data_IF_818739149855
#
_entry.id   IF_818739149855
#
_cell.length_a   1.000
_cell.length_b   1.000
_cell.length_c   1.000
_cell.angle_alpha   90.00
_cell.angle_beta   90.00
_cell.angle_gamma   90.00
#
_symmetry.space_group_name_H-M   'P 1'
#
loop_
_entity.id
_entity.type
_entity.pdbx_description
1 polymer ?
#
# COMPACT_ATOMS: atom_id res chain seq x y z
N UNK A 1 -19.19 -38.21 -15.52
CA UNK A 1 -19.21 -37.91 -13.41
C UNK A 1 -18.59 -36.35 -13.91
N UNK A 2 -18.96 -35.33 -12.69
CA UNK A 2 -18.92 -34.21 -13.72
C UNK A 2 -17.54 -33.34 -12.80
N UNK A 3 -16.94 -32.57 -13.67
CA UNK A 3 -15.93 -31.89 -13.13
C UNK A 3 -16.85 -30.80 -12.03
N UNK A 4 -16.80 -31.26 -10.61
CA UNK A 4 -16.52 -29.78 -10.09
C UNK A 4 -16.08 -28.34 -10.43
N UNK A 5 -16.62 -27.60 -11.11
CA UNK A 5 -15.78 -26.12 -10.75
C UNK A 5 -15.63 -25.66 -9.15
N UNK A 6 -14.70 -25.99 -8.77
CA UNK A 6 -13.87 -25.49 -7.36
C UNK A 6 -14.01 -23.70 -7.70
N UNK A 7 -14.68 -23.28 -6.59
CA UNK A 7 -14.80 -21.79 -6.45
C UNK A 7 -13.34 -21.07 -6.79
N UNK A 8 -12.88 -20.27 -7.35
CA UNK A 8 -11.79 -19.38 -7.10
C UNK A 8 -12.40 -18.27 -6.36
N UNK A 9 -11.58 -18.21 -5.26
CA UNK A 9 -11.46 -17.18 -4.21
C UNK A 9 -10.39 -16.36 -4.63
N UNK A 10 -10.24 -15.41 -5.34
CA UNK A 10 -9.58 -14.43 -5.94
C UNK A 10 -10.08 -13.25 -5.06
N UNK A 11 -9.95 -13.33 -3.91
CA UNK A 11 -10.48 -12.14 -2.96
C UNK A 11 -8.75 -10.81 -3.57
N UNK A 12 -9.86 -9.69 -4.20
CA UNK A 12 -9.45 -8.73 -4.68
C UNK A 12 -9.55 -7.50 -3.41
N UNK A 13 -8.63 -7.02 -2.87
CA UNK A 13 -8.98 -6.07 -1.69
C UNK A 13 -8.42 -4.63 -2.09
N UNK A 14 -9.61 -3.90 -1.98
CA UNK A 14 -9.34 -2.38 -3.27
C UNK A 14 -9.18 -1.43 -1.34
N UNK A 15 -7.59 -0.96 -1.29
CA UNK A 15 -7.20 -0.31 -0.25
C UNK A 15 -7.38 0.97 -0.71
N UNK A 16 -7.66 1.80 -0.05
CA UNK A 16 -8.06 3.64 0.31
C UNK A 16 -6.87 4.07 0.71
N UNK A 17 -6.36 5.15 0.46
CA UNK A 17 -5.49 6.20 1.13
C UNK A 17 -5.57 7.42 0.49
N UNK A 18 -5.56 8.35 2.09
CA UNK A 18 -5.19 10.56 1.79
C UNK A 18 -3.53 10.07 2.11
N UNK A 19 -2.46 10.51 1.10
CA UNK A 19 -1.40 11.51 1.04
C UNK A 19 -0.90 11.30 -0.47
N UNK A 20 -0.31 12.41 -0.50
CA UNK A 20 0.26 13.38 -1.70
C UNK A 20 1.97 12.52 -1.44
N UNK A 21 2.42 11.96 -0.71
CA UNK A 21 3.79 11.56 -0.52
C UNK A 21 4.01 10.27 -1.65
N UNK A 22 2.53 9.17 -1.39
CA UNK A 22 2.82 8.20 -2.80
C UNK A 22 2.82 8.67 -4.15
N UNK A 23 2.09 9.84 -4.95
CA UNK A 23 1.90 10.14 -5.72
C UNK A 23 3.05 10.73 -5.99
N UNK A 24 4.09 11.84 -5.16
CA UNK A 24 5.42 12.27 -5.44
C UNK A 24 6.66 10.99 -5.45
N UNK A 25 6.67 9.94 -5.07
CA UNK A 25 7.45 8.75 -5.15
C UNK A 25 7.01 8.18 -6.11
N UNK A 26 5.38 8.16 -6.58
CA UNK A 26 5.17 7.34 -7.86
C UNK A 26 5.19 8.25 -9.19
N UNK A 27 5.62 9.86 -9.14
CA UNK A 27 5.71 10.83 -10.15
C UNK A 27 6.77 10.33 -10.70
N UNK A 28 7.72 9.50 -9.92
CA UNK A 28 8.84 8.88 -10.56
C UNK A 28 8.84 7.94 -11.95
N UNK A 29 8.00 7.22 -11.74
CA UNK A 29 7.26 6.52 -12.46
C UNK A 29 5.14 6.34 -12.34
N UNK A 30 4.71 7.37 -12.85
CA UNK A 30 2.96 7.19 -13.55
C UNK A 30 2.18 7.56 -12.65
N UNK A 31 0.74 7.75 -12.63
CA UNK A 31 -0.36 8.41 -12.45
C UNK A 31 -1.04 6.39 -12.03
N UNK A 32 0.14 5.39 -12.38
CA UNK A 32 -0.72 4.26 -12.55
C UNK A 32 0.41 3.05 -12.31
N UNK A 33 0.54 2.05 -11.43
CA UNK A 33 1.72 1.25 -10.82
C UNK A 33 1.05 -0.02 -11.01
N UNK A 34 1.77 -0.82 -11.82
CA UNK A 34 2.00 -2.26 -11.51
C UNK A 34 3.46 -3.35 -11.28
N UNK A 35 2.74 -3.65 -9.50
CA UNK A 35 3.85 -4.61 -8.98
C UNK A 35 3.69 -5.81 -9.19
N UNK A 36 4.53 -6.33 -9.93
CA UNK A 36 4.32 -8.55 -9.91
C UNK A 36 5.39 -9.07 -9.22
N UNK A 37 5.20 -9.56 -7.87
CA UNK A 37 6.40 -10.34 -7.10
C UNK A 37 6.04 -11.46 -6.93
N UNK A 38 7.25 -12.32 -7.41
CA UNK A 38 7.37 -13.89 -7.03
C UNK A 38 8.55 -14.32 -5.89
N UNK A 39 7.97 -15.21 -5.29
CA UNK A 39 8.66 -15.68 -3.84
C UNK A 39 9.79 -16.62 -4.31
N UNK A 40 10.99 -16.64 -4.41
CA UNK A 40 11.86 -17.78 -4.67
C UNK A 40 11.87 -18.59 -3.46
N UNK A 41 11.28 -18.53 -2.62
CA UNK A 41 10.94 -19.27 -1.33
C UNK A 41 9.92 -20.10 -1.33
N UNK A 42 8.85 -19.87 -2.06
CA UNK A 42 7.38 -20.15 -1.67
C UNK A 42 7.35 -20.50 -3.13
N UNK A 43 7.44 -21.52 -3.94
CA UNK A 43 7.41 -21.96 -5.28
C UNK A 43 5.63 -21.59 -5.65
N UNK A 44 5.30 -21.48 -6.39
CA UNK A 44 4.13 -21.13 -7.34
C UNK A 44 3.07 -19.79 -6.44
N UNK A 45 3.78 -18.82 -5.45
CA UNK A 45 3.53 -18.06 -5.07
C UNK A 45 3.72 -16.54 -5.66
N UNK A 46 2.90 -15.91 -6.04
CA UNK A 46 2.69 -14.50 -6.69
C UNK A 46 1.96 -13.37 -5.86
N UNK A 47 2.57 -12.30 -5.98
CA UNK A 47 1.39 -11.36 -5.91
C UNK A 47 1.59 -9.89 -6.65
N UNK A 48 0.10 -9.42 -6.47
CA UNK A 48 0.19 -8.73 -8.45
C UNK A 48 -0.37 -7.49 -7.49
N UNK A 49 0.08 -6.28 -7.52
CA UNK A 49 -1.12 -4.86 -7.16
C UNK A 49 -0.94 -4.15 -8.18
N UNK A 50 -2.45 -3.69 -8.25
CA UNK A 50 -2.14 -2.54 -9.45
C UNK A 50 -3.16 -1.48 -8.86
N UNK A 51 -2.50 -0.18 -9.17
CA UNK A 51 -2.77 1.04 -8.11
C UNK A 51 -3.40 2.27 -9.23
N UNK A 52 -4.29 2.59 -8.97
CA UNK A 52 -4.72 4.10 -9.01
C UNK A 52 -5.14 5.03 -8.07
N UNK A 53 -4.82 6.47 -8.55
CA UNK A 53 -4.88 7.50 -7.86
C UNK A 53 -5.89 8.43 -8.17
N UNK A 54 -7.00 9.03 -7.28
CA UNK A 54 -7.84 9.90 -8.13
C UNK A 54 -7.88 10.64 -6.51
N UNK A 55 -8.62 12.14 -6.89
CA UNK A 55 -8.33 13.52 -6.15
C UNK A 55 -10.21 13.29 -5.25
N UNK A 56 -10.90 12.49 -4.69
CA UNK A 56 -11.92 12.13 -3.72
C UNK A 56 -11.79 11.46 -2.84
N UNK A 57 -12.52 10.95 -1.73
CA UNK A 57 -12.65 10.23 -0.43
C UNK A 57 -13.24 8.45 -1.01
N UNK A 58 -12.37 8.23 -2.50
CA UNK A 58 -12.79 7.04 -2.23
C UNK A 58 -14.02 6.58 -2.65
N UNK A 59 -14.56 7.50 -3.48
CA UNK A 59 -16.58 7.38 -3.77
C UNK A 59 -16.17 6.40 -5.03
N UNK A 60 -15.23 6.39 -6.01
CA UNK A 60 -15.06 5.77 -7.04
C UNK A 60 -15.30 4.50 -7.30
N UNK A 61 -16.06 4.04 -8.35
CA UNK A 61 -16.57 2.26 -8.70
C UNK A 61 -14.78 1.89 -9.34
N UNK A 62 -14.85 1.14 -9.55
CA UNK A 62 -14.27 0.48 -10.69
C UNK A 62 -13.09 0.99 -11.49
N UNK A 63 -12.37 2.03 -10.78
CA UNK A 63 -11.65 3.02 -11.51
C UNK A 63 -9.91 2.37 -12.10
N UNK A 64 -10.02 0.82 -11.70
CA UNK A 64 -8.83 -0.10 -12.43
C UNK A 64 -10.06 -0.58 -13.69
N UNK A 65 -10.79 -0.78 -13.91
CA UNK A 65 -11.49 -1.14 -15.23
C UNK A 65 -11.17 -2.73 -15.13
N UNK A 66 -11.53 -3.44 -14.40
CA UNK A 66 -11.67 -4.74 -13.61
C UNK A 66 -12.33 -5.37 -15.29
N UNK A 67 -12.52 -6.53 -15.39
CA UNK A 67 -13.61 -7.12 -16.42
C UNK A 67 -14.63 -7.67 -15.25
N UNK A 68 -15.27 -8.19 -15.80
CA UNK A 68 -16.59 -8.96 -15.05
C UNK A 68 -16.13 -10.13 -14.28
N UNK A 69 -15.42 -10.80 -14.81
CA UNK A 69 -15.10 -12.10 -13.82
C UNK A 69 -14.27 -11.79 -12.80
N UNK A 70 -13.24 -10.83 -12.87
CA UNK A 70 -12.64 -10.15 -11.49
C UNK A 70 -13.38 -9.46 -10.28
N UNK A 71 -14.71 -8.19 -11.37
CA UNK A 71 -14.99 -7.82 -10.38
C UNK A 71 -15.80 -8.71 -9.57
N UNK A 72 -16.60 -9.91 -10.59
CA UNK A 72 -17.68 -10.39 -9.35
C UNK A 72 -17.05 -11.03 -8.23
N UNK A 73 -15.93 -11.57 -8.04
CA UNK A 73 -14.70 -11.98 -7.04
C UNK A 73 -14.02 -11.13 -6.26
N UNK A 74 -14.54 -10.01 -6.29
CA UNK A 74 -13.74 -8.42 -5.69
C UNK A 74 -14.31 -8.46 -4.30
N UNK A 75 -13.44 -8.17 -3.77
CA UNK A 75 -13.46 -7.70 -2.22
C UNK A 75 -13.29 -6.37 -1.82
N UNK A 76 -14.16 -5.36 -1.60
CA UNK A 76 -14.14 -3.95 -1.42
C UNK A 76 -14.01 -3.76 -0.11
N UNK A 77 -12.85 -3.09 0.87
CA UNK A 77 -12.36 -3.00 1.80
C UNK A 77 -11.67 -1.47 2.18
N UNK A 78 -12.17 -0.82 2.78
CA UNK A 78 -12.56 0.38 3.42
C UNK A 78 -11.55 0.95 4.12
N UNK A 79 -9.68 0.53 4.02
CA UNK A 79 -8.78 1.32 5.05
C UNK A 79 -8.63 2.56 5.57
N UNK A 80 -9.05 2.43 6.82
CA UNK A 80 -9.04 4.02 7.60
C UNK A 80 -7.95 4.04 8.25
N UNK A 81 -6.94 5.00 7.43
CA UNK A 81 -5.77 5.33 8.69
C UNK A 81 -6.06 5.90 9.78
N UNK A 82 -7.40 6.27 10.48
CA UNK A 82 -7.50 6.60 11.22
C UNK A 82 -8.11 5.89 12.51
N UNK A 83 -9.37 5.37 11.92
CA UNK A 83 -10.23 4.66 12.80
C UNK A 83 -9.42 3.39 12.80
N UNK A 84 -8.99 2.52 11.86
CA UNK A 84 -7.99 0.68 12.10
C UNK A 84 -6.85 1.15 13.43
N UNK A 85 -7.51 0.18 14.18
CA UNK A 85 -6.56 -0.62 15.04
C UNK A 85 -5.54 -0.93 14.55
N UNK A 86 -4.44 -0.44 15.60
CA UNK A 86 -2.81 -0.81 14.88
C UNK A 86 -2.61 -1.88 15.71
N UNK A 87 -0.99 -2.73 15.97
CA UNK A 87 -1.36 -3.93 16.29
C UNK A 87 -0.28 -2.59 17.72
N UNK A 88 -0.05 -3.00 18.70
CA UNK A 88 0.45 -2.70 19.67
C UNK A 88 2.14 -2.25 19.73
N UNK A 89 2.49 -3.15 19.34
CA UNK A 89 4.45 -3.40 18.85
C UNK A 89 4.55 -2.54 17.85
N UNK A 90 3.56 -1.93 16.90
CA UNK A 90 3.65 -0.46 15.78
C UNK A 90 3.39 0.16 16.34
N UNK A 91 2.57 0.56 17.21
CA UNK A 91 1.97 2.07 17.58
C UNK A 91 3.02 2.78 18.01
N UNK A 92 3.09 3.81 17.72
CA UNK A 92 4.25 5.21 18.25
C UNK A 92 3.38 6.25 18.37
N UNK A 93 3.57 6.72 19.44
CA UNK A 93 2.84 8.40 19.57
C UNK A 93 3.11 9.33 18.60
N UNK A 94 4.10 9.56 18.11
CA UNK A 94 4.36 10.43 17.04
C UNK A 94 3.44 10.00 15.89
N UNK A 95 3.36 8.64 15.41
CA UNK A 95 2.59 8.09 14.64
C UNK A 95 0.79 8.36 14.05
N UNK A 96 0.51 8.90 15.71
CA UNK A 96 -0.44 8.53 15.88
C UNK A 96 -1.31 9.88 14.83
N UNK A 97 -2.25 9.47 14.10
CA UNK A 97 -3.08 10.81 13.48
C UNK A 97 -4.08 11.60 13.92
N UNK A 98 -4.28 10.77 15.48
CA UNK A 98 -5.41 11.18 15.94
C UNK A 98 -5.27 12.52 17.07
N UNK A 99 -3.85 12.42 17.12
CA UNK A 99 -2.88 13.49 17.80
C UNK A 99 -1.76 14.39 17.21
N UNK A 100 -1.32 13.73 15.97
CA UNK A 100 -0.39 15.08 15.05
C UNK A 100 -1.20 15.63 14.07
N UNK A 101 -0.02 16.88 13.95
CA UNK A 101 -0.70 17.76 13.55
C UNK A 101 0.74 18.24 12.90
N UNK A 102 0.79 18.58 11.74
CA UNK A 102 2.10 18.92 10.69
C UNK A 102 1.91 20.54 10.93
N UNK A 103 3.43 20.69 11.08
CA UNK A 103 3.96 22.15 11.07
C UNK A 103 3.73 22.85 9.94
N UNK A 104 3.95 22.29 9.11
CA UNK A 104 4.90 22.69 7.37
C UNK A 104 3.08 22.86 7.14
N UNK A 105 2.20 21.81 6.79
CA UNK A 105 1.18 22.09 5.90
C UNK A 105 -0.53 22.67 6.90
N UNK A 106 -0.07 22.45 8.12
CA UNK A 106 -1.21 22.73 9.25
C UNK A 106 -2.15 21.25 9.23
N UNK A 107 -1.92 20.28 8.54
CA UNK A 107 -2.77 18.92 8.54
C UNK A 107 -3.20 18.58 9.92
N UNK A 108 -4.06 17.50 9.79
CA UNK A 108 -4.15 17.37 11.49
C UNK A 108 -4.79 17.73 12.68
N UNK A 109 -4.81 17.42 13.71
CA UNK A 109 -5.02 16.32 13.78
C UNK A 109 -6.17 15.65 12.93
N UNK A 110 -6.72 14.48 12.80
CA UNK A 110 -7.36 14.06 12.19
C UNK A 110 -8.62 13.05 13.27
N UNK A 111 -10.04 13.15 12.73
CA UNK A 111 -10.76 12.82 13.74
C UNK A 111 -12.13 12.14 12.82
N UNK A 112 -12.87 11.40 13.44
CA UNK A 112 -13.97 11.08 13.56
C UNK A 112 -14.40 11.70 12.40
N UNK A 113 -14.83 11.15 11.19
CA UNK A 113 -15.56 11.88 9.70
C UNK A 113 -14.48 12.23 9.13
N UNK A 114 -13.32 12.48 9.01
CA UNK A 114 -11.86 13.46 8.36
C UNK A 114 -12.22 13.00 7.28
N UNK A 115 -12.85 11.68 6.84
CA UNK A 115 -12.68 11.55 5.10
C UNK A 115 -14.03 12.56 4.33
N UNK A 116 -15.07 13.10 5.30
CA UNK A 116 -15.20 13.92 4.33
C UNK A 116 -15.25 15.47 4.72
N UNK A 117 -14.14 15.54 5.87
CA UNK A 117 -13.87 17.01 5.83
C UNK A 117 -12.79 17.16 5.50
N UNK A 118 -12.06 16.79 5.64
CA UNK A 118 -10.82 16.61 4.83
C UNK A 118 -10.44 17.08 3.48
N UNK A 119 -9.35 18.76 3.33
CA UNK A 119 -9.17 19.40 2.12
C UNK A 119 -8.04 19.59 2.20
N UNK A 120 -6.74 19.14 1.02
CA UNK A 120 -7.40 18.53 0.23
C UNK A 120 -7.68 16.90 0.49
N UNK A 121 -8.02 16.20 -0.06
CA UNK A 121 -8.12 14.78 -0.23
C UNK A 121 -7.75 13.97 -1.62
N UNK A 122 -6.83 12.68 -1.57
CA UNK A 122 -7.13 11.81 -2.66
C UNK A 122 -7.34 10.55 -1.73
N UNK A 123 -7.39 9.62 -3.40
CA UNK A 123 -7.55 8.02 -3.12
C UNK A 123 -6.70 7.37 -3.36
N UNK A 124 -5.94 6.58 -2.94
CA UNK A 124 -5.30 5.23 -3.67
C UNK A 124 -6.08 3.98 -3.43
N UNK A 125 -6.33 3.25 -4.58
CA UNK A 125 -7.35 2.59 -5.16
C UNK A 125 -6.07 1.26 -5.89
N UNK A 126 -6.24 0.09 -5.06
CA UNK A 126 -5.31 -1.32 -4.97
C UNK A 126 -6.18 -2.09 -5.19
N UNK A 127 -5.61 -2.82 -6.50
CA UNK A 127 -6.58 -3.99 -6.90
C UNK A 127 -5.50 -5.05 -5.95
N UNK A 128 -5.43 -5.84 -5.64
CA UNK A 128 -4.54 -6.91 -4.70
C UNK A 128 -5.07 -8.21 -4.75
N UNK A 129 -4.17 -8.63 -6.08
CA UNK A 129 -4.44 -10.51 -6.17
C UNK A 129 -3.29 -11.26 -5.48
N UNK A 130 -3.40 -11.95 -4.74
CA UNK A 130 -2.70 -12.63 -3.86
C UNK A 130 -3.24 -14.52 -4.81
N UNK A 131 -1.26 -15.44 -4.76
CA UNK A 131 -2.45 -16.62 -5.83
C UNK A 131 -1.14 -17.71 -5.28
N UNK A 132 -1.62 -18.80 -4.63
CA UNK A 132 -0.85 -19.49 -4.36
C UNK A 132 -1.36 -21.38 -4.58
N UNK A 133 -0.45 -21.60 -5.73
CA UNK A 133 -1.04 -22.94 -6.66
C UNK A 133 -1.01 -23.98 -5.63
N UNK A 134 -0.87 -24.35 -4.39
CA UNK A 134 -0.13 -25.55 -3.89
C UNK A 134 -1.79 -26.10 -2.75
N UNK A 135 -1.80 -27.61 -3.42
CA UNK A 135 -2.92 -28.11 -2.90
C UNK A 135 -2.80 -28.42 -1.40
N UNK A 136 -4.03 -27.99 -1.23
CA UNK A 136 -4.63 -28.28 0.18
C UNK A 136 -4.10 -26.89 1.05
N UNK A 137 -3.02 -26.07 0.82
CA UNK A 137 -2.83 -24.96 1.43
C UNK A 137 -3.48 -23.93 0.58
N UNK A 138 -3.70 -23.26 -0.18
CA UNK A 138 -3.56 -22.46 -1.29
C UNK A 138 -4.79 -21.39 -0.45
N UNK A 139 -5.73 -21.46 -0.30
CA UNK A 139 -6.96 -20.98 0.81
C UNK A 139 -6.10 -19.82 1.54
N UNK A 140 -6.25 -20.89 2.52
CA UNK A 140 -5.05 -19.87 3.80
C UNK A 140 -3.72 -19.57 3.56
N UNK A 141 -3.25 -19.79 2.54
CA UNK A 141 -1.31 -18.72 2.23
C UNK A 141 -2.62 -17.44 1.51
N UNK A 142 -3.49 -17.73 0.70
CA UNK A 142 -3.64 -16.52 -0.07
C UNK A 142 -4.40 -15.44 1.08
N UNK A 143 -5.25 -15.85 1.96
CA UNK A 143 -5.58 -15.24 2.67
C UNK A 143 -4.79 -14.59 3.90
N UNK A 144 -3.48 -15.30 4.00
CA UNK A 144 -2.46 -14.70 5.08
C UNK A 144 -2.44 -13.58 4.77
N UNK A 145 -1.70 -14.00 2.97
CA UNK A 145 -1.20 -12.71 1.99
C UNK A 145 -2.15 -11.62 1.95
N UNK A 146 -3.39 -11.88 1.67
CA UNK A 146 -4.35 -10.51 1.48
C UNK A 146 -4.27 -10.03 2.83
N UNK A 147 -4.24 -10.66 4.00
CA UNK A 147 -4.16 -10.12 5.44
C UNK A 147 -2.47 -8.92 5.60
N UNK A 148 -1.48 -9.69 5.26
CA UNK A 148 -0.37 -9.55 5.62
C UNK A 148 -0.09 -8.02 4.43
N UNK A 149 -0.16 -7.71 3.66
CA UNK A 149 -0.56 -7.06 2.41
C UNK A 149 -1.24 -5.70 2.96
N UNK A 150 -2.78 -5.75 3.50
CA UNK A 150 -3.13 -5.00 4.23
C UNK A 150 -2.54 -4.30 5.25
N UNK A 151 -2.29 -5.20 6.66
CA UNK A 151 -1.74 -4.58 7.57
C UNK A 151 -0.64 -3.44 7.11
N UNK A 152 0.29 -4.19 6.24
CA UNK A 152 1.12 -3.51 5.19
C UNK A 152 0.93 -2.27 4.75
N UNK A 153 -0.18 -2.04 4.19
CA UNK A 153 -0.61 -0.86 3.77
C UNK A 153 -1.67 -0.01 4.39
N UNK A 154 -1.70 -0.61 5.77
CA UNK A 154 -2.42 0.96 6.63
C UNK A 154 -1.46 1.19 7.43
N UNK A 155 -0.04 0.14 7.74
CA UNK A 155 1.23 0.56 8.46
C UNK A 155 1.86 2.14 7.58
N UNK A 156 2.23 1.44 6.78
CA UNK A 156 2.82 2.26 5.56
C UNK A 156 2.59 3.80 5.14
N UNK A 157 1.07 3.42 4.89
CA UNK A 157 0.53 5.03 4.89
C UNK A 157 0.10 5.90 6.09
N UNK A 158 -0.35 5.25 6.82
CA UNK A 158 -0.65 6.00 8.07
C UNK A 158 0.97 7.07 8.56
N UNK A 159 2.61 6.13 8.42
CA UNK A 159 3.29 6.78 8.46
C UNK A 159 3.53 7.85 7.37
N UNK A 160 3.02 7.71 5.99
CA UNK A 160 3.42 8.45 5.23
C UNK A 160 2.82 10.16 5.17
N UNK A 161 1.55 9.87 6.06
CA UNK A 161 0.77 10.93 6.53
C UNK A 161 1.41 11.65 8.28
N UNK A 162 2.15 11.02 8.82
CA UNK A 162 2.68 11.29 10.01
C UNK A 162 4.17 12.18 9.72
N UNK A 163 4.65 11.85 8.78
CA UNK A 163 5.97 11.75 8.31
C UNK A 163 5.86 12.97 7.46
N UNK A 164 4.88 13.83 6.96
CA UNK A 164 4.55 14.58 5.67
C UNK A 164 5.45 16.11 6.11
N UNK A 165 5.55 16.43 7.00
CA UNK A 165 6.17 17.45 8.04
C UNK A 165 8.41 17.09 7.27
N UNK A 166 8.53 16.20 6.99
CA UNK A 166 9.73 15.44 6.47
C UNK A 166 9.64 15.65 5.24
N UNK A 167 8.83 15.33 4.00
CA UNK A 167 8.81 14.85 2.49
C UNK A 167 8.48 16.49 2.49
N UNK A 168 7.42 16.72 3.00
CA UNK A 168 6.97 18.34 2.16
C UNK A 168 7.75 19.58 1.68
N UNK A 169 7.54 19.81 0.68
CA UNK A 169 8.32 20.55 -0.14
C UNK A 169 9.23 20.50 -0.72
N UNK A 170 10.28 19.15 -0.46
CA UNK A 170 10.77 18.26 -1.37
C UNK A 170 11.31 18.31 -2.89
N UNK A 171 12.24 18.76 -3.69
CA UNK A 171 12.21 18.86 -4.69
C UNK A 171 12.39 16.85 -5.38
N UNK A 172 12.32 16.73 -6.54
CA UNK A 172 12.69 15.24 -7.28
C UNK A 172 14.15 15.28 -7.04
N UNK A 173 14.86 15.69 -7.09
CA UNK A 173 16.63 15.93 -6.73
C UNK A 173 16.22 15.50 -5.32
N UNK A 174 15.80 16.23 -4.19
CA UNK A 174 16.23 16.07 -2.23
C UNK A 174 15.36 14.28 -2.75
N UNK A 175 14.50 14.20 -3.48
CA UNK A 175 13.60 12.82 -3.19
C UNK A 175 14.45 11.95 -3.58
N UNK A 176 15.40 11.88 -4.99
CA UNK A 176 16.56 10.72 -5.05
C UNK A 176 17.51 10.76 -4.12
N UNK A 177 18.11 11.98 -3.56
CA UNK A 177 18.71 11.92 -2.92
C UNK A 177 18.88 10.79 -1.62
N UNK A 178 17.50 11.21 -0.96
CA UNK A 178 16.57 10.16 0.32
C UNK A 178 16.68 9.11 -0.10
N UNK A 179 16.41 8.40 -1.24
CA UNK A 179 16.30 7.42 -1.61
C UNK A 179 17.55 6.95 -1.62
N UNK A 180 18.64 7.19 -2.29
CA UNK A 180 19.99 6.73 -2.49
C UNK A 180 20.51 6.50 -0.66
N UNK A 181 20.47 7.70 -0.03
CA UNK A 181 20.64 7.50 1.19
C UNK A 181 19.74 6.46 2.21
N UNK A 182 18.84 6.38 1.90
CA UNK A 182 18.19 4.88 2.65
C UNK A 182 18.20 4.04 2.30
N UNK A 183 18.49 3.52 0.41
CA UNK A 183 19.04 2.00 0.47
C UNK A 183 20.49 2.01 0.71
N UNK A 184 21.25 2.83 0.74
CA UNK A 184 23.14 2.79 1.06
C UNK A 184 22.42 2.56 2.81
N UNK A 185 22.06 2.94 3.46
CA UNK A 185 21.64 3.40 5.28
C UNK A 185 21.17 1.72 5.51
N UNK A 186 20.36 1.38 4.55
CA UNK A 186 19.26 -0.32 4.55
C UNK A 186 20.53 -1.50 3.98
N UNK A 187 21.72 -1.46 3.02
CA UNK A 187 22.63 -2.40 2.85
C UNK A 187 23.33 -2.42 3.68
N UNK A 188 24.20 -1.19 4.46
CA UNK A 188 25.05 -0.94 5.85
C UNK A 188 24.29 -2.19 6.83
N UNK A 189 22.45 -1.65 7.78
CA UNK A 189 22.44 -2.84 8.28
C UNK A 189 21.98 -4.38 8.22
N UNK A 190 21.73 -4.15 6.90
CA UNK A 190 22.13 -6.07 6.17
C UNK A 190 23.49 -6.61 5.86
N UNK A 191 24.29 -5.61 6.01
CA UNK A 191 26.01 -6.37 6.03
C UNK A 191 26.50 -6.31 4.30
N UNK A 192 25.58 -6.04 3.37
CA UNK A 192 25.36 -6.07 1.97
C UNK A 192 27.04 -5.70 1.63
N UNK A 193 27.89 -5.53 1.60
CA UNK A 193 29.12 -4.93 0.90
C UNK A 193 28.87 -4.73 -0.38
N UNK A 194 29.30 -3.20 -0.95
CA UNK A 194 29.42 -3.11 -2.28
C UNK A 194 30.12 -4.18 -3.17
N UNK A 195 29.16 -4.70 -4.22
CA UNK A 195 29.95 -5.50 -5.28
C UNK A 195 31.04 -4.99 -5.97
N UNK A 196 32.33 -5.23 -5.66
CA UNK A 196 33.43 -4.88 -6.64
C UNK A 196 32.87 -4.39 -8.17
N UNK A 197 33.08 -3.21 -8.55
CA UNK A 197 33.01 -3.00 -9.78
C UNK A 197 34.03 -3.56 -10.51
N UNK A 198 33.20 -5.23 -11.58
CA UNK A 198 34.25 -5.23 -12.64
C UNK A 198 35.25 -4.25 -13.51
N UNK A 199 36.57 -4.69 -13.36
CA UNK A 199 37.60 -3.61 -14.15
C UNK A 199 36.84 -3.87 -15.81
#
# INVERSE_FOLDING_TARGET
MSRTKKSRNEGVAQVFLVSSFQRRMQLLRFLFSVEHSFCSFLPKFSVYIETRYENNAGTSENVINLDNEDLEQREVDIVDIVMEEIAEHHYKPEEDLKIFKSEKTGRGPLTSGWMECTTPIMCSYKVVKVKFEVWGLQTKVEQFGQKAIRDILLLGHRQAFAWIDEWYGMSIDDLREYEARMQAETNKKLGVNEAATPQ
#
